data_IF_926899720707
#
_entry.id   IF_926899720707
#
_cell.length_a   1.000
_cell.length_b   1.000
_cell.length_c   1.000
_cell.angle_alpha   90.00
_cell.angle_beta   90.00
_cell.angle_gamma   90.00
#
_symmetry.space_group_name_H-M   'P 1'
#
loop_
_entity.id
_entity.type
_entity.pdbx_description
1 polymer ?
#
# COMPACT_ATOMS: atom_id res chain seq x y z
N UNK A 1 -15.87 6.57 4.60
CA UNK A 1 -15.32 6.37 3.32
C UNK A 1 -14.93 5.18 3.16
N UNK A 2 -15.30 4.32 2.02
CA UNK A 2 -14.90 2.94 1.38
C UNK A 2 -14.00 2.79 0.56
N UNK A 3 -12.34 2.63 0.96
CA UNK A 3 -11.61 2.10 0.04
C UNK A 3 -12.04 0.27 -0.38
N UNK A 4 -11.85 0.34 -1.33
CA UNK A 4 -11.61 -1.25 -1.52
C UNK A 4 -10.49 -1.27 -2.23
N UNK A 5 -10.19 -2.97 -2.08
CA UNK A 5 -9.39 -3.46 -2.86
C UNK A 5 -9.38 -5.04 -3.26
N UNK A 6 -8.75 -5.13 -4.77
CA UNK A 6 -8.89 -6.54 -5.09
C UNK A 6 -7.52 -7.30 -5.52
N UNK A 7 -7.36 -8.30 -4.58
CA UNK A 7 -5.69 -9.19 -4.72
C UNK A 7 -5.46 -9.15 -6.07
N UNK A 8 -4.59 -8.63 -6.34
CA UNK A 8 -3.80 -8.69 -7.63
C UNK A 8 -3.36 -10.22 -7.72
N UNK A 9 -2.72 -10.69 -9.03
CA UNK A 9 -2.02 -11.77 -9.31
C UNK A 9 -0.14 -11.42 -9.62
N UNK A 10 0.62 -12.61 -9.84
CA UNK A 10 2.00 -12.67 -10.02
C UNK A 10 2.37 -12.00 -11.43
N UNK A 11 0.98 -11.70 -12.33
CA UNK A 11 1.18 -10.78 -13.65
C UNK A 11 0.04 -9.34 -13.61
N UNK A 12 -0.52 -9.16 -12.39
CA UNK A 12 -1.95 -8.11 -12.39
C UNK A 12 -2.00 -7.49 -11.36
N UNK A 13 -1.82 -6.03 -11.40
CA UNK A 13 -2.09 -5.01 -10.10
C UNK A 13 -3.27 -5.23 -9.65
N UNK A 14 -3.07 -4.99 -8.58
CA UNK A 14 -4.42 -5.47 -7.71
C UNK A 14 -5.08 -3.64 -8.19
N UNK A 15 -6.90 -4.56 -8.13
CA UNK A 15 -7.56 -3.45 -8.35
C UNK A 15 -8.01 -2.58 -6.96
N UNK A 16 -7.79 -1.15 -7.18
CA UNK A 16 -7.41 -0.04 -6.11
C UNK A 16 -8.82 0.68 -6.78
N UNK A 17 -9.52 1.22 -5.60
CA UNK A 17 -10.27 2.28 -5.36
C UNK A 17 -10.39 3.13 -4.35
N UNK A 18 -10.55 5.05 -4.44
CA UNK A 18 -10.83 5.44 -3.46
C UNK A 18 -11.55 6.49 -4.02
N UNK A 19 -12.22 7.68 -2.95
CA UNK A 19 -12.73 8.76 -3.35
C UNK A 19 -12.23 9.85 -4.13
N UNK A 20 -11.06 9.84 -4.67
CA UNK A 20 -10.44 10.25 -6.02
C UNK A 20 -10.54 9.59 -7.14
N UNK A 21 -11.04 8.26 -7.29
CA UNK A 21 -10.77 7.31 -8.35
C UNK A 21 -10.45 6.41 -8.23
N UNK A 22 -10.24 5.86 -9.65
CA UNK A 22 -9.14 4.69 -9.67
C UNK A 22 -7.99 4.91 -10.78
N UNK A 23 -7.20 4.62 -10.17
CA UNK A 23 -5.48 4.64 -10.45
C UNK A 23 -5.48 4.14 -12.19
N UNK A 24 -4.76 3.99 -13.16
CA UNK A 24 -4.55 3.98 -14.40
C UNK A 24 -4.15 2.57 -14.17
N UNK A 25 -2.90 2.04 -13.37
CA UNK A 25 -2.55 0.95 -13.48
C UNK A 25 -3.48 -0.10 -12.47
N UNK A 26 -4.36 0.14 -11.85
CA UNK A 26 -5.57 -0.74 -11.01
C UNK A 26 -5.75 -2.00 -12.15
N UNK A 27 -6.07 -2.93 -11.33
CA UNK A 27 -6.34 -3.80 -12.13
C UNK A 27 -5.19 -4.28 -13.98
N UNK A 28 -4.46 -3.43 -13.96
CA UNK A 28 -3.56 -3.55 -15.36
C UNK A 28 -2.97 -5.14 -15.30
N UNK A 29 -2.54 -5.55 -16.26
CA UNK A 29 -1.24 -6.24 -16.58
C UNK A 29 0.13 -5.54 -16.50
N UNK A 30 1.14 -5.80 -15.67
CA UNK A 30 2.22 -5.86 -15.77
C UNK A 30 2.88 -5.52 -17.09
N UNK A 31 2.63 -6.34 -18.29
CA UNK A 31 2.87 -5.97 -19.95
C UNK A 31 2.21 -4.92 -20.11
N UNK A 32 1.50 -3.96 -19.60
CA UNK A 32 0.83 -2.77 -20.15
C UNK A 32 1.47 -1.88 -19.45
N UNK A 33 2.18 -2.05 -18.22
CA UNK A 33 3.08 -0.81 -17.40
C UNK A 33 4.17 0.21 -18.66
N UNK A 34 3.84 0.99 -19.20
CA UNK A 34 4.60 2.23 -19.99
C UNK A 34 5.10 2.67 -18.31
N UNK A 35 6.12 3.37 -18.32
CA UNK A 35 7.57 3.65 -17.39
C UNK A 35 6.62 5.12 -16.87
N UNK A 36 5.63 6.05 -17.43
CA UNK A 36 4.80 6.51 -16.48
C UNK A 36 3.69 5.93 -15.94
N UNK A 37 3.17 4.52 -15.93
CA UNK A 37 2.36 4.15 -15.37
C UNK A 37 3.38 3.56 -13.98
N UNK A 38 4.74 3.19 -14.09
CA UNK A 38 5.22 2.72 -13.03
C UNK A 38 5.64 3.62 -12.09
N UNK A 39 5.97 4.82 -12.97
CA UNK A 39 5.99 5.93 -12.15
C UNK A 39 4.58 6.67 -10.92
N UNK A 40 3.69 6.45 -11.52
CA UNK A 40 2.84 6.65 -10.68
C UNK A 40 2.21 5.65 -9.76
N UNK A 41 2.70 3.90 -10.04
CA UNK A 41 2.21 3.04 -9.34
C UNK A 41 3.45 3.41 -7.70
N UNK A 42 4.69 3.65 -8.56
CA UNK A 42 5.61 3.86 -7.38
C UNK A 42 5.60 5.22 -6.19
N UNK A 43 4.52 6.24 -6.79
CA UNK A 43 4.19 7.38 -5.91
C UNK A 43 3.36 6.97 -5.21
N UNK A 44 2.00 5.84 -5.50
CA UNK A 44 1.15 5.58 -5.09
C UNK A 44 1.65 4.51 -3.92
N UNK A 45 2.64 3.59 -3.91
CA UNK A 45 3.06 2.48 -2.86
C UNK A 45 3.78 3.55 -1.84
N UNK A 46 4.90 4.67 -1.63
CA UNK A 46 5.50 5.63 -1.24
C UNK A 46 4.22 6.01 -0.45
N UNK A 47 3.60 6.62 -0.29
CA UNK A 47 2.48 7.43 0.18
C UNK A 47 1.25 6.44 0.48
N UNK A 48 0.56 5.43 0.09
CA UNK A 48 -0.42 4.54 0.43
C UNK A 48 0.32 3.87 1.92
N UNK A 49 1.40 3.17 0.87
CA UNK A 49 1.94 2.11 2.18
C UNK A 49 2.60 2.54 3.16
N UNK A 50 2.87 3.84 3.47
CA UNK A 50 3.19 4.58 4.90
C UNK A 50 2.12 4.65 5.24
N UNK A 51 0.75 5.41 4.49
CA UNK A 51 -0.27 5.76 5.36
C UNK A 51 -0.72 4.73 5.95
N UNK A 52 -0.97 3.28 4.93
CA UNK A 52 -1.53 2.00 5.72
C UNK A 52 -0.84 1.75 6.97
N UNK A 53 0.67 1.70 6.84
CA UNK A 53 1.50 1.19 8.13
C UNK A 53 1.40 1.88 9.65
N UNK A 54 1.12 3.59 9.02
CA UNK A 54 0.81 4.23 9.75
C UNK A 54 -0.52 4.08 10.92
N UNK A 55 -1.46 3.82 9.85
CA UNK A 55 -3.03 3.89 10.42
C UNK A 55 -2.72 2.50 11.10
N UNK A 56 -2.49 1.47 10.68
CA UNK A 56 -2.35 -0.04 11.15
C UNK A 56 -1.62 0.07 12.81
N UNK A 57 -0.81 1.31 12.96
CA UNK A 57 -0.43 0.86 14.03
C UNK A 57 -1.34 2.04 15.11
N UNK A 58 -1.52 3.09 14.60
CA UNK A 58 -2.81 3.85 15.50
C UNK A 58 -4.16 3.19 15.91
N UNK A 59 -4.29 2.08 14.94
CA UNK A 59 -5.88 1.31 15.29
C UNK A 59 -4.96 -0.03 15.84
N UNK A 60 -4.11 -0.47 16.31
CA UNK A 60 -3.84 -1.78 16.80
C UNK A 60 -3.84 -3.30 15.65
N UNK A 61 -3.97 -2.76 14.48
CA UNK A 61 -3.85 -3.87 13.85
C UNK A 61 -2.59 -3.99 12.50
N UNK A 62 -1.85 -3.49 13.06
CA UNK A 62 -0.36 -3.97 12.35
C UNK A 62 -0.20 -5.41 11.52
N UNK A 63 -0.04 -5.49 10.52
CA UNK A 63 0.28 -6.60 9.27
C UNK A 63 -1.03 -7.16 8.60
N UNK A 64 -1.95 -6.54 9.02
CA UNK A 64 -3.41 -7.14 8.34
C UNK A 64 -3.29 -6.52 6.78
N UNK A 65 -2.48 -5.24 6.50
CA UNK A 65 -2.24 -4.92 5.11
C UNK A 65 -0.78 -4.75 4.75
N UNK A 66 0.03 -5.82 5.12
CA UNK A 66 1.37 -5.87 4.73
C UNK A 66 1.52 -6.50 3.77
N UNK A 67 0.62 -7.29 3.06
CA UNK A 67 0.62 -7.97 1.61
C UNK A 67 -0.33 -7.02 0.76
N UNK A 68 0.00 -6.35 -0.06
CA UNK A 68 -0.70 -5.27 -0.95
C UNK A 68 -0.74 -6.21 -2.51
N UNK A 69 0.81 -6.06 -2.80
CA UNK A 69 0.57 -6.83 -3.92
C UNK A 69 1.13 -8.39 -4.01
N UNK A 70 0.82 -9.49 -5.19
CA UNK A 70 1.17 -10.15 -5.15
C UNK A 70 2.87 -10.37 -4.84
N UNK A 71 3.87 -11.21 -4.38
CA UNK A 71 5.02 -11.25 -4.38
C UNK A 71 5.99 -11.31 -5.26
N UNK A 72 5.17 -12.16 -6.71
CA UNK A 72 5.92 -11.86 -7.91
C UNK A 72 5.51 -10.66 -8.49
N UNK A 73 4.54 -10.06 -8.83
CA UNK A 73 3.94 -8.95 -9.35
C UNK A 73 5.23 -8.07 -9.79
N UNK A 74 5.68 -7.45 -10.95
CA UNK A 74 6.74 -6.25 -11.46
C UNK A 74 8.27 -7.23 -10.78
N UNK A 75 8.00 -8.77 -10.61
CA UNK A 75 9.51 -9.45 -10.30
C UNK A 75 9.46 -9.03 -8.70
N UNK A 76 8.49 -9.42 -7.84
CA UNK A 76 8.50 -8.63 -6.32
C UNK A 76 8.40 -6.94 -6.12
N UNK A 77 9.17 -6.13 -7.01
CA UNK A 77 9.59 -4.88 -6.57
C UNK A 77 8.78 -3.75 -5.98
N UNK A 78 7.33 -4.54 -6.88
CA UNK A 78 6.02 -3.36 -6.21
C UNK A 78 5.67 -4.04 -4.66
N UNK A 79 5.66 -5.38 -4.41
CA UNK A 79 5.30 -6.11 -2.77
C UNK A 79 6.77 -5.43 -2.09
N UNK A 80 7.87 -5.69 -2.24
CA UNK A 80 8.95 -5.01 -1.81
C UNK A 80 8.97 -3.76 -0.67
N UNK A 81 8.89 -2.91 -2.20
CA UNK A 81 8.72 -1.41 -2.28
C UNK A 81 7.81 -1.16 -1.31
N UNK A 82 6.44 -1.75 -1.47
CA UNK A 82 5.12 -1.34 -0.43
C UNK A 82 5.66 -1.48 0.94
N UNK A 83 6.14 -3.21 1.40
CA UNK A 83 6.64 -2.90 2.41
C UNK A 83 7.58 -2.77 3.52
N UNK A 84 8.43 -2.16 2.60
CA UNK A 84 9.43 -1.15 2.97
C UNK A 84 8.70 0.74 3.50
N UNK A 85 7.58 1.06 2.47
CA UNK A 85 7.00 1.90 2.93
C UNK A 85 5.49 2.02 4.23
N UNK A 86 5.52 0.98 4.44
CA UNK A 86 4.66 0.29 5.21
C UNK A 86 5.29 0.25 6.70
N UNK A 87 6.25 -0.92 6.55
CA UNK A 87 7.14 -0.78 8.13
C UNK A 87 7.91 1.11 8.00
N UNK A 88 7.77 1.80 7.45
CA UNK A 88 8.20 3.23 8.02
C UNK A 88 7.20 4.02 8.54
N UNK A 89 5.89 3.48 8.31
CA UNK A 89 4.79 3.94 8.74
C UNK A 89 4.51 3.52 10.20
N UNK A 90 4.43 2.53 10.12
CA UNK A 90 4.57 1.70 11.33
C UNK A 90 5.43 2.11 12.26
N UNK A 91 7.00 2.31 12.13
CA UNK A 91 7.76 3.61 12.87
C UNK A 91 8.09 4.74 12.99
N UNK A 92 7.25 5.36 12.35
CA UNK A 92 6.79 6.78 12.63
C UNK A 92 5.58 6.86 13.32
N UNK A 93 4.48 5.96 13.43
CA UNK A 93 3.44 6.20 13.95
C UNK A 93 4.08 5.82 15.52
N UNK A 94 4.52 4.98 16.07
CA UNK A 94 5.54 4.61 17.29
C UNK A 94 6.05 5.59 17.72
N UNK A 95 6.65 5.95 16.63
CA UNK A 95 8.10 7.97 17.40
C UNK A 95 6.86 8.71 17.82
N UNK A 96 5.87 8.83 17.32
CA UNK A 96 4.77 9.64 16.96
C UNK A 96 3.98 9.55 18.60
N UNK A 97 3.94 8.32 18.65
CA UNK A 97 2.92 7.60 20.37
C UNK A 97 2.10 8.02 20.22
N UNK A 98 1.08 7.41 18.35
CA UNK A 98 0.07 7.88 18.00
C UNK A 98 -1.06 6.29 19.09
N UNK A 99 -0.63 5.46 19.61
CA UNK A 99 -1.11 5.16 20.38
C UNK A 99 -1.82 6.29 21.68
N UNK A 100 -2.45 7.17 21.31
CA UNK A 100 -3.11 8.06 22.56
C UNK A 100 -3.69 7.18 23.84
N UNK A 101 -2.84 7.42 24.82
CA UNK A 101 -2.69 6.87 25.74
C UNK A 101 -5.08 6.31 26.08
N UNK A 102 -5.10 5.15 26.29
CA UNK A 102 -6.05 4.52 26.17
C UNK A 102 -5.68 4.06 27.86
N UNK A 103 -5.52 4.59 28.87
CA UNK A 103 -5.77 4.02 30.14
C UNK A 103 -4.90 5.39 31.12
N UNK A 104 -5.57 6.04 31.68
CA UNK A 104 -5.13 6.83 32.52
C UNK A 104 -6.67 7.12 33.56
#
# INVERSE_FOLDING_TARGET
MSQYYLMGSAIKAPTFYNERGVPNWSGMSETRFTSELKAELQRFIEIEGFQRGYEDECNDTVGLRIEFFHPEFMSGAAQITWEKHYRQGVAHAQLARCKAVVGG
#
